data_IF_483438853756
#
_entry.id   IF_483438853756
#
_cell.length_a   1.000
_cell.length_b   1.000
_cell.length_c   1.000
_cell.angle_alpha   90.00
_cell.angle_beta   90.00
_cell.angle_gamma   90.00
#
_symmetry.space_group_name_H-M   'P 1'
#
loop_
_entity.id
_entity.type
_entity.pdbx_description
1 polymer ?
#
# COMPACT_ATOMS: atom_id res chain seq x y z
N UNK A 1 -29.59 -13.26 -11.77
CA UNK A 1 -28.05 -14.24 -11.47
C UNK A 1 -27.71 -13.23 -13.05
N UNK A 2 -26.75 -12.25 -12.35
CA UNK A 2 -25.70 -11.58 -13.29
C UNK A 2 -24.81 -12.70 -14.01
N UNK A 3 -24.86 -12.33 -15.10
CA UNK A 3 -23.27 -13.21 -16.24
C UNK A 3 -22.22 -12.47 -15.59
N UNK A 4 -21.50 -13.52 -16.27
CA UNK A 4 -19.77 -12.58 -16.27
C UNK A 4 -19.60 -11.83 -17.51
N UNK A 5 -18.89 -11.09 -17.32
CA UNK A 5 -18.48 -10.16 -19.01
C UNK A 5 -16.74 -10.79 -19.09
N UNK A 6 -16.42 -11.26 -20.23
CA UNK A 6 -15.51 -11.36 -20.30
C UNK A 6 -14.24 -10.60 -21.72
N UNK A 7 -13.35 -10.30 -21.28
CA UNK A 7 -12.48 -9.38 -22.46
C UNK A 7 -12.87 -7.95 -22.59
N UNK A 8 -13.11 -7.44 -21.28
CA UNK A 8 -13.69 -5.84 -20.85
C UNK A 8 -12.61 -4.81 -21.58
N UNK A 9 -13.23 -3.93 -22.38
CA UNK A 9 -12.94 -2.95 -22.88
C UNK A 9 -13.49 -1.64 -22.31
N UNK A 10 -12.55 -1.15 -21.37
CA UNK A 10 -13.71 0.18 -20.96
C UNK A 10 -12.93 1.74 -20.97
N UNK A 11 -13.54 2.23 -22.41
CA UNK A 11 -12.55 3.42 -22.91
C UNK A 11 -13.15 4.71 -22.32
N UNK A 12 -14.43 5.10 -21.43
CA UNK A 12 -14.64 5.63 -20.93
C UNK A 12 -14.86 5.84 -19.56
N UNK A 13 -15.61 7.27 -19.33
CA UNK A 13 -16.14 7.15 -17.14
C UNK A 13 -17.31 5.79 -16.93
N UNK A 14 -16.92 5.61 -16.05
CA UNK A 14 -17.90 4.46 -15.25
C UNK A 14 -18.47 4.81 -13.67
N UNK A 15 -19.42 5.08 -13.10
CA UNK A 15 -19.68 5.10 -12.04
C UNK A 15 -20.57 4.10 -11.12
N UNK A 16 -19.41 3.49 -10.15
CA UNK A 16 -20.31 2.20 -9.15
C UNK A 16 -20.93 2.82 -8.15
N UNK A 17 -21.85 3.04 -7.70
CA UNK A 17 -22.11 3.47 -6.62
C UNK A 17 -23.25 2.30 -5.73
N UNK A 18 -23.15 2.63 -4.55
CA UNK A 18 -24.20 1.54 -3.51
C UNK A 18 -23.58 0.15 -3.31
N UNK A 19 -24.25 -0.78 -3.52
CA UNK A 19 -23.95 -2.34 -3.59
C UNK A 19 -24.02 -2.64 -5.05
N UNK A 20 -24.13 -2.14 -6.02
CA UNK A 20 -23.81 -2.32 -7.22
C UNK A 20 -22.41 -3.11 -7.55
N UNK A 21 -22.28 -4.29 -8.69
CA UNK A 21 -21.01 -4.40 -9.11
C UNK A 21 -20.70 -4.84 -10.55
N UNK A 22 -19.71 -4.49 -10.91
CA UNK A 22 -19.13 -5.47 -12.36
C UNK A 22 -18.75 -6.80 -12.14
N UNK A 23 -19.00 -7.66 -12.89
CA UNK A 23 -18.31 -9.02 -12.68
C UNK A 23 -17.50 -9.24 -13.74
N UNK A 24 -16.57 -9.53 -13.99
CA UNK A 24 -15.23 -10.14 -14.97
C UNK A 24 -14.28 -11.00 -14.98
N UNK A 25 -14.74 -12.23 -15.98
CA UNK A 25 -14.31 -13.53 -16.10
C UNK A 25 -12.49 -13.37 -16.02
N UNK A 26 -12.39 -12.79 -17.29
CA UNK A 26 -10.88 -12.82 -17.41
C UNK A 26 -10.69 -10.80 -17.36
N UNK A 27 -9.46 -10.98 -18.34
CA UNK A 27 -9.00 -9.90 -18.86
C UNK A 27 -9.52 -8.01 -18.51
N UNK A 28 -9.70 -7.41 -18.16
CA UNK A 28 -10.14 -6.17 -18.01
C UNK A 28 -9.07 -5.21 -18.44
N UNK A 29 -9.44 -4.36 -19.78
CA UNK A 29 -8.56 -3.34 -20.30
C UNK A 29 -9.40 -2.20 -19.52
N UNK A 30 -9.04 -1.04 -19.25
CA UNK A 30 -9.31 0.10 -18.05
C UNK A 30 -8.53 0.89 -18.82
N UNK A 31 -8.51 1.81 -20.21
CA UNK A 31 -8.77 3.69 -20.38
C UNK A 31 -9.19 4.49 -20.03
N UNK A 32 -10.13 4.85 -19.46
CA UNK A 32 -11.07 5.33 -18.84
C UNK A 32 -11.23 5.64 -17.21
N UNK A 33 -12.22 6.20 -16.60
CA UNK A 33 -11.96 5.86 -15.22
C UNK A 33 -13.43 5.08 -14.63
N UNK A 34 -12.93 4.65 -13.50
CA UNK A 34 -14.08 3.81 -12.30
C UNK A 34 -13.99 4.80 -11.15
N UNK A 35 -15.33 5.61 -10.97
CA UNK A 35 -15.45 5.90 -9.48
C UNK A 35 -16.43 5.07 -8.48
N UNK A 36 -15.45 4.85 -7.80
CA UNK A 36 -16.46 3.36 -6.80
C UNK A 36 -17.00 4.47 -5.71
N UNK A 37 -18.20 4.04 -4.98
CA UNK A 37 -18.58 4.87 -4.41
C UNK A 37 -19.71 3.88 -3.73
N UNK A 38 -19.14 2.49 -2.44
CA UNK A 38 -19.57 2.04 -1.48
C UNK A 38 -20.55 2.58 -0.69
N UNK A 39 -21.20 1.30 0.36
CA UNK A 39 -21.56 1.95 1.49
C UNK A 39 -22.09 0.93 2.49
N UNK A 40 -20.32 -0.04 2.47
CA UNK A 40 -20.06 -0.49 3.63
C UNK A 40 -18.68 -0.24 4.33
N UNK A 41 -18.35 -1.09 4.99
CA UNK A 41 -16.92 -1.10 5.83
C UNK A 41 -15.76 -1.40 5.01
N UNK A 42 -14.76 -0.94 5.24
CA UNK A 42 -13.30 -1.62 4.18
C UNK A 42 -13.30 -2.80 5.53
N UNK A 43 -13.12 -4.05 4.82
CA UNK A 43 -12.64 -5.43 5.24
C UNK A 43 -13.52 -5.85 6.24
N UNK A 44 -15.07 -5.65 5.89
CA UNK A 44 -15.90 -5.93 6.28
C UNK A 44 -16.50 -7.33 5.41
N UNK A 45 -16.09 -8.59 5.98
CA UNK A 45 -16.67 -9.75 5.48
C UNK A 45 -18.30 -9.71 5.27
N UNK A 46 -18.74 -8.63 4.42
CA UNK A 46 -20.32 -9.13 4.10
C UNK A 46 -20.47 -7.62 2.68
N UNK A 47 -20.57 -7.78 1.71
CA UNK A 47 -21.66 -7.57 0.33
C UNK A 47 -21.94 -6.00 0.52
N UNK A 48 -21.61 -5.29 0.94
CA UNK A 48 -22.46 -3.79 0.68
C UNK A 48 -21.60 -2.94 0.64
N UNK A 49 -20.34 -3.12 -0.82
CA UNK A 49 -19.53 -2.16 -1.17
C UNK A 49 -19.89 -2.00 -2.72
N UNK A 50 -19.59 -1.09 -3.36
CA UNK A 50 -19.17 -1.47 -5.11
C UNK A 50 -18.32 -2.21 -5.17
N UNK A 51 -18.47 -3.38 -6.33
CA UNK A 51 -17.52 -4.63 -6.64
C UNK A 51 -16.83 -4.22 -7.70
N UNK A 52 -15.68 -4.19 -8.35
CA UNK A 52 -15.27 -5.29 -9.30
C UNK A 52 -14.79 -6.48 -8.89
N UNK A 53 -15.85 -7.45 -9.60
CA UNK A 53 -15.41 -8.47 -9.11
C UNK A 53 -14.55 -9.29 -10.18
N UNK A 54 -13.94 -10.30 -10.08
CA UNK A 54 -12.81 -11.06 -10.92
C UNK A 54 -12.91 -12.71 -10.55
N UNK A 55 -13.70 -13.44 -11.68
CA UNK A 55 -13.83 -14.42 -11.17
C UNK A 55 -13.46 -15.28 -12.04
N UNK A 56 -12.25 -16.54 -11.35
CA UNK A 56 -11.80 -17.62 -12.15
C UNK A 56 -10.81 -18.05 -11.54
N UNK A 57 -9.81 -19.79 -11.91
CA UNK A 57 -8.96 -19.88 -11.58
C UNK A 57 -7.33 -19.77 -12.63
N UNK A 58 -7.64 -18.81 -13.78
CA UNK A 58 -6.76 -18.19 -14.37
C UNK A 58 -6.61 -17.12 -14.18
N UNK A 59 -4.73 -16.94 -14.25
CA UNK A 59 -4.46 -15.27 -13.81
C UNK A 59 -5.50 -14.05 -14.93
N UNK A 60 -5.49 -12.80 -14.05
CA UNK A 60 -6.66 -12.11 -14.70
C UNK A 60 -5.46 -10.60 -14.82
N UNK A 61 -5.97 -10.00 -15.77
CA UNK A 61 -4.83 -8.75 -16.00
C UNK A 61 -5.83 -7.41 -16.01
N UNK A 62 -5.75 -6.44 -15.03
CA UNK A 62 -6.29 -5.13 -15.32
C UNK A 62 -5.42 -4.42 -15.76
N UNK A 63 -5.25 -3.99 -17.12
CA UNK A 63 -4.45 -3.27 -18.24
C UNK A 63 -4.89 -1.81 -18.43
N UNK A 64 -4.40 -1.32 -19.51
CA UNK A 64 -4.78 -0.41 -20.05
C UNK A 64 -4.08 0.97 -19.57
N UNK A 65 -4.94 2.13 -19.31
CA UNK A 65 -4.06 3.60 -18.56
C UNK A 65 -4.97 3.96 -17.92
N UNK A 66 -6.19 3.97 -17.34
CA UNK A 66 -7.14 4.69 -16.92
C UNK A 66 -7.05 4.40 -15.19
N UNK A 67 -7.88 5.16 -14.26
CA UNK A 67 -7.90 5.24 -12.83
C UNK A 67 -8.91 4.13 -12.27
N UNK A 68 -8.74 4.18 -11.42
CA UNK A 68 -10.17 3.32 -10.55
C UNK A 68 -9.72 4.38 -9.15
N UNK A 69 -10.92 5.01 -8.58
CA UNK A 69 -11.46 5.74 -7.65
C UNK A 69 -12.18 5.85 -6.64
N UNK A 70 -11.84 5.48 -5.39
CA UNK A 70 -12.14 5.09 -4.06
C UNK A 70 -12.89 6.39 -3.67
N UNK A 71 -14.35 6.66 -3.74
CA UNK A 71 -14.49 8.15 -3.34
C UNK A 71 -14.85 8.46 -2.19
N UNK A 72 -15.68 7.35 -1.60
CA UNK A 72 -16.14 7.66 0.01
C UNK A 72 -15.51 6.72 0.90
N UNK A 73 -15.80 6.96 1.78
CA UNK A 73 -15.13 6.42 2.80
C UNK A 73 -15.58 5.49 3.17
N UNK A 74 -16.90 4.64 2.09
CA UNK A 74 -17.22 3.24 2.75
C UNK A 74 -16.59 2.54 1.81
N UNK A 75 -16.03 1.46 1.77
CA UNK A 75 -15.97 0.03 1.58
C UNK A 75 -16.51 -0.62 -0.25
N UNK A 76 -15.44 0.31 -1.00
CA UNK A 76 -15.48 0.20 -2.27
C UNK A 76 -14.40 -0.88 -2.13
N UNK A 77 -14.43 -2.23 -2.75
CA UNK A 77 -13.38 -3.13 -3.22
C UNK A 77 -13.22 -3.35 -4.63
N UNK A 78 -11.94 -4.19 -4.88
CA UNK A 78 -11.41 -5.02 -5.93
C UNK A 78 -11.29 -6.45 -5.50
N UNK A 79 -12.39 -7.20 -5.84
CA UNK A 79 -12.24 -8.70 -5.33
C UNK A 79 -11.92 -9.39 -6.67
N UNK A 80 -10.81 -10.21 -6.52
CA UNK A 80 -10.32 -11.19 -6.88
C UNK A 80 -10.69 -12.56 -6.06
N UNK A 81 -11.55 -13.19 -6.99
CA UNK A 81 -12.44 -14.41 -6.36
C UNK A 81 -11.33 -16.18 -7.61
N UNK A 82 -10.89 -17.00 -6.91
CA UNK A 82 -10.36 -18.15 -7.17
C UNK A 82 -8.86 -18.32 -7.34
N UNK A 83 -7.63 -18.82 -7.88
CA UNK A 83 -6.95 -19.56 -7.70
C UNK A 83 -5.82 -18.29 -9.01
N UNK A 84 -6.51 -17.63 -9.41
CA UNK A 84 -5.70 -16.86 -10.32
C UNK A 84 -5.27 -15.41 -9.94
N UNK A 85 -4.39 -15.44 -10.16
CA UNK A 85 -3.90 -14.13 -9.79
C UNK A 85 -4.44 -13.01 -10.81
N UNK A 86 -4.53 -11.62 -9.63
CA UNK A 86 -5.05 -10.30 -9.88
C UNK A 86 -3.72 -9.71 -10.31
N UNK A 87 -3.13 -9.34 -11.75
CA UNK A 87 -2.02 -8.32 -12.28
C UNK A 87 -2.49 -7.13 -12.79
N UNK A 88 -2.16 -6.38 -11.66
CA UNK A 88 -2.41 -4.96 -12.14
C UNK A 88 -1.40 -4.25 -12.70
N UNK A 89 -1.76 -4.13 -14.11
CA UNK A 89 -0.48 -3.22 -15.30
C UNK A 89 -0.06 -1.90 -14.81
N UNK A 90 1.13 -1.54 -14.74
CA UNK A 90 1.86 -0.49 -15.12
C UNK A 90 1.59 1.07 -14.77
N UNK A 91 0.50 0.84 -16.26
CA UNK A 91 -0.53 2.40 -16.31
C UNK A 91 -1.54 2.12 -16.20
N UNK A 92 -1.81 1.64 -14.86
CA UNK A 92 -2.84 1.59 -13.81
C UNK A 92 -2.42 2.24 -12.47
N UNK A 93 -3.80 3.08 -12.46
CA UNK A 93 -3.53 4.22 -11.05
C UNK A 93 -4.87 3.92 -10.34
N UNK A 94 -4.88 3.39 -8.54
CA UNK A 94 -5.79 2.92 -8.34
C UNK A 94 -5.75 3.68 -6.56
N UNK A 95 -6.83 5.02 -6.35
CA UNK A 95 -6.87 5.88 -5.52
C UNK A 95 -7.61 5.94 -4.83
N UNK A 96 -7.33 6.74 -3.61
CA UNK A 96 -8.87 7.90 -3.07
C UNK A 96 -8.55 7.29 -1.43
N UNK A 97 -9.83 7.68 -0.80
CA UNK A 97 -9.99 7.13 0.81
C UNK A 97 -10.50 6.12 1.39
N UNK A 98 -11.27 5.30 0.99
CA UNK A 98 -11.97 3.90 1.29
C UNK A 98 -11.79 3.25 0.42
N UNK A 99 -10.98 2.45 -0.17
CA UNK A 99 -11.01 1.17 -0.47
C UNK A 99 -10.29 0.00 -0.34
N UNK A 100 -10.27 -1.13 -0.77
CA UNK A 100 -8.91 -2.26 -0.61
C UNK A 100 -9.19 -3.32 -1.54
N UNK A 101 -8.64 -4.38 -1.92
CA UNK A 101 -8.11 -5.44 -2.63
C UNK A 101 -8.67 -7.07 -1.31
N UNK A 102 -9.60 -7.47 -2.19
CA UNK A 102 -9.82 -8.65 -1.14
C UNK A 102 -10.43 -9.83 -1.73
N UNK A 103 -11.16 -10.80 -1.47
CA UNK A 103 -11.11 -12.34 -2.34
C UNK A 103 -11.10 -13.54 -1.01
N UNK A 104 -11.79 -14.23 -2.64
CA UNK A 104 -10.86 -15.79 -1.87
C UNK A 104 -10.21 -16.29 -3.02
N UNK A 105 -10.18 -17.75 -2.66
CA UNK A 105 -8.75 -18.60 -3.56
C UNK A 105 -7.22 -18.52 -3.23
N UNK A 106 -6.66 -19.25 -4.22
CA UNK A 106 -5.17 -18.97 -3.84
C UNK A 106 -4.33 -18.08 -4.56
N UNK A 107 -5.21 -17.52 -5.47
CA UNK A 107 -4.40 -16.38 -6.30
C UNK A 107 -3.71 -15.12 -5.63
N UNK A 108 -3.34 -14.43 -5.77
CA UNK A 108 -2.54 -13.45 -5.19
C UNK A 108 -2.75 -12.20 -5.81
N UNK A 109 -2.54 -10.66 -5.21
CA UNK A 109 -2.64 -9.70 -6.03
C UNK A 109 -1.54 -9.55 -6.55
N UNK A 110 -0.83 -9.08 -7.65
CA UNK A 110 0.65 -8.44 -8.43
C UNK A 110 0.07 -6.92 -8.29
N UNK A 111 0.49 -6.27 -7.95
CA UNK A 111 0.78 -4.37 -8.10
C UNK A 111 1.78 -4.48 -8.62
N UNK A 112 1.75 -3.71 -10.30
CA UNK A 112 2.80 -3.21 -10.89
C UNK A 112 2.48 -1.57 -11.18
N UNK A 113 1.44 -0.98 -11.05
CA UNK A 113 1.25 -0.11 -11.05
C UNK A 113 1.02 0.95 -9.73
N UNK A 114 0.26 2.21 -9.60
CA UNK A 114 0.22 2.95 -8.66
C UNK A 114 -1.20 2.61 -8.01
N UNK A 115 -1.07 2.55 -6.80
CA UNK A 115 -1.97 2.40 -5.45
C UNK A 115 -1.68 3.22 -4.90
N UNK A 116 -2.16 4.25 -4.16
CA UNK A 116 -2.44 5.45 -3.35
C UNK A 116 -3.51 5.73 -2.86
N UNK A 117 -3.32 6.02 -1.18
CA UNK A 117 -4.18 6.51 -0.08
C UNK A 117 -3.61 7.75 -0.05
N UNK A 118 -4.60 8.50 -0.51
CA UNK A 118 -4.33 10.35 -1.04
C UNK A 118 -5.22 11.28 0.23
N UNK A 119 -6.04 10.58 0.69
CA UNK A 119 -6.68 11.68 1.84
C UNK A 119 -6.91 10.74 2.85
N UNK A 120 -7.84 11.19 4.07
CA UNK A 120 -8.20 10.52 5.21
C UNK A 120 -9.22 9.21 4.50
N UNK A 121 -8.73 7.82 5.85
CA UNK A 121 -9.22 7.13 5.31
C UNK A 121 -8.01 5.97 5.02
N UNK A 122 -8.53 4.37 4.41
CA UNK A 122 -7.83 3.38 4.06
C UNK A 122 -7.86 2.42 2.96
N UNK A 123 -6.81 2.16 2.07
CA UNK A 123 -6.44 1.39 1.55
C UNK A 123 -6.56 -0.12 1.93
N UNK A 124 -7.49 -1.22 1.85
CA UNK A 124 -7.04 -2.30 2.78
C UNK A 124 -6.57 -3.36 1.34
N UNK A 125 -5.35 -4.20 2.15
CA UNK A 125 -5.20 -5.84 1.30
C UNK A 125 -5.73 -6.47 2.37
N UNK A 126 -6.73 -6.88 1.76
CA UNK A 126 -7.30 -8.80 2.88
C UNK A 126 -7.04 -9.72 1.66
N UNK A 127 -5.84 -9.44 0.89
CA UNK A 127 -5.34 -10.74 -0.08
C UNK A 127 -3.73 -10.93 0.06
N UNK A 128 -3.31 -11.92 -0.17
CA UNK A 128 -1.77 -11.87 -0.22
C UNK A 128 -1.05 -11.19 -1.58
N UNK A 129 -0.15 -10.30 -1.19
CA UNK A 129 -0.08 -9.34 -2.54
C UNK A 129 1.74 -9.53 -2.46
N UNK A 130 1.81 -9.08 -4.02
CA UNK A 130 3.32 -8.77 -4.28
C UNK A 130 3.36 -6.92 -4.63
N UNK A 131 4.21 -6.18 -3.97
CA UNK A 131 4.42 -5.25 -5.14
C UNK A 131 5.45 -5.19 -5.83
N UNK A 132 5.26 -4.90 -7.30
CA UNK A 132 6.19 -4.76 -8.19
C UNK A 132 6.25 -3.15 -8.80
N UNK A 133 4.92 -2.46 -8.55
CA UNK A 133 4.90 -0.85 -8.89
C UNK A 133 5.12 -0.07 -7.50
N UNK A 134 4.43 1.08 -7.63
CA UNK A 134 3.96 2.18 -6.39
C UNK A 134 2.78 1.62 -5.35
N UNK A 135 3.11 1.88 -4.23
CA UNK A 135 2.00 2.05 -3.25
C UNK A 135 2.58 2.98 -2.44
N UNK A 136 1.60 4.20 -2.19
CA UNK A 136 1.74 5.34 -1.83
C UNK A 136 0.68 5.68 -0.54
N UNK A 137 0.99 6.40 0.84
CA UNK A 137 0.34 7.27 1.66
C UNK A 137 0.29 8.28 1.81
N UNK A 138 -0.72 9.55 1.34
CA UNK A 138 -0.42 10.99 1.71
C UNK A 138 -1.94 11.63 2.04
N UNK A 139 -1.57 12.89 2.40
CA UNK A 139 -3.10 13.43 2.70
C UNK A 139 -4.08 13.10 3.67
N UNK A 140 -3.33 12.36 5.01
CA UNK A 140 -3.73 11.53 5.85
C UNK A 140 -4.55 10.24 5.97
N UNK A 141 -4.28 9.80 4.58
CA UNK A 141 -4.67 8.29 3.66
C UNK A 141 -3.76 7.58 4.74
N UNK A 142 -4.25 6.10 4.24
CA UNK A 142 -3.45 5.10 5.56
C UNK A 142 -3.32 3.69 4.56
N UNK A 143 -2.89 2.94 4.27
CA UNK A 143 -2.79 1.72 4.00
C UNK A 143 -2.68 0.58 5.49
N UNK A 144 -3.30 -0.40 4.75
CA UNK A 144 -3.53 -1.70 6.56
C UNK A 144 -3.83 -3.07 5.21
N UNK A 145 -2.80 -3.89 5.88
CA UNK A 145 -2.90 -4.99 5.28
C UNK A 145 -2.90 -5.95 6.06
N UNK A 146 -3.91 -6.81 6.08
CA UNK A 146 -3.89 -7.97 6.54
C UNK A 146 -4.40 -9.72 6.66
N UNK A 147 -3.48 -9.71 4.90
CA UNK A 147 -3.34 -10.84 4.58
C UNK A 147 -1.77 -11.25 4.75
N UNK A 148 -1.43 -12.11 4.54
CA UNK A 148 -0.30 -13.15 3.83
C UNK A 148 0.23 -13.96 3.10
N UNK A 149 1.00 -13.72 2.37
CA UNK A 149 2.34 -12.99 2.06
C UNK A 149 2.14 -11.79 1.82
N UNK A 150 2.81 -10.68 2.25
CA UNK A 150 2.98 -9.46 2.10
C UNK A 150 4.24 -9.23 1.46
N UNK A 151 4.61 -8.66 0.41
CA UNK A 151 5.81 -8.58 -0.06
C UNK A 151 6.14 -7.27 -1.05
N UNK A 152 6.77 -6.45 -1.10
CA UNK A 152 7.72 -5.16 -1.53
C UNK A 152 8.72 -5.66 -2.30
N UNK A 153 8.67 -5.19 -3.63
CA UNK A 153 9.87 -5.68 -4.44
C UNK A 153 9.67 -4.63 -5.06
N UNK A 154 8.61 -3.71 -5.30
CA UNK A 154 8.93 -2.38 -6.20
C UNK A 154 8.91 -0.94 -4.77
N UNK A 155 8.09 -0.25 -4.89
CA UNK A 155 8.41 1.05 -3.76
C UNK A 155 7.16 1.27 -2.94
N UNK A 156 7.67 1.45 -1.55
CA UNK A 156 6.49 2.34 -0.82
C UNK A 156 6.90 3.40 -0.55
N UNK A 157 6.17 4.57 -0.51
CA UNK A 157 6.64 5.63 -0.18
C UNK A 157 5.27 6.13 1.61
N UNK A 158 5.90 6.36 2.51
CA UNK A 158 4.89 6.81 3.42
C UNK A 158 4.97 8.66 3.46
N UNK A 159 3.84 8.89 3.76
CA UNK A 159 4.01 10.54 4.21
C UNK A 159 3.76 10.58 5.44
N UNK A 160 3.65 11.81 5.89
CA UNK A 160 3.58 11.93 7.61
C UNK A 160 2.21 11.94 7.72
N UNK A 161 1.73 11.79 9.23
CA UNK A 161 0.42 11.56 9.08
C UNK A 161 -0.42 10.42 8.63
N UNK A 162 0.09 9.74 7.46
CA UNK A 162 0.06 8.84 6.55
C UNK A 162 -0.36 7.38 7.14
N UNK A 163 -0.18 6.85 7.90
CA UNK A 163 0.62 5.28 8.46
C UNK A 163 0.41 4.21 7.64
N UNK A 164 1.50 3.52 7.34
CA UNK A 164 0.96 2.03 6.95
C UNK A 164 1.38 1.18 7.68
N UNK A 165 0.41 0.10 7.75
CA UNK A 165 0.44 -0.88 8.90
C UNK A 165 -0.20 -2.37 8.66
N UNK A 166 0.68 -3.42 9.28
CA UNK A 166 -0.07 -4.49 8.61
C UNK A 166 -0.56 -5.19 10.39
N UNK A 167 -1.64 -5.43 9.88
CA UNK A 167 -2.32 -6.03 11.39
C UNK A 167 -2.14 -8.07 11.29
N UNK A 168 -2.65 -8.02 12.70
CA UNK A 168 -2.77 -9.70 13.35
C UNK A 168 -1.47 -10.17 12.95
N UNK A 169 -0.51 -9.71 13.43
CA UNK A 169 0.83 -9.89 13.75
C UNK A 169 1.49 -10.80 12.72
N UNK A 170 1.20 -9.90 11.15
CA UNK A 170 1.48 -10.41 10.07
C UNK A 170 2.45 -9.97 9.13
N UNK A 171 3.75 -11.12 8.97
CA UNK A 171 4.76 -10.43 8.55
C UNK A 171 4.93 -9.42 7.34
N UNK A 172 5.74 -8.86 7.47
CA UNK A 172 6.22 -7.64 6.21
C UNK A 172 7.55 -7.95 5.55
N UNK A 173 7.20 -8.44 4.33
CA UNK A 173 9.02 -8.59 3.35
C UNK A 173 9.05 -7.46 2.61
N UNK A 174 10.12 -6.19 2.78
CA UNK A 174 10.89 -5.92 2.09
C UNK A 174 12.07 -6.87 1.15
N UNK A 175 11.54 -6.97 -0.17
CA UNK A 175 12.61 -7.73 -0.96
C UNK A 175 13.98 -6.87 -1.48
N UNK A 176 14.93 -7.57 -1.69
CA UNK A 176 15.92 -7.43 -2.68
C UNK A 176 16.39 -5.52 -3.32
N UNK A 177 15.03 -5.43 -3.86
CA UNK A 177 14.66 -4.35 -5.16
C UNK A 177 13.76 -3.92 -4.54
N UNK A 178 13.38 -4.05 -3.41
CA UNK A 178 12.05 -2.90 -3.18
C UNK A 178 12.95 -1.44 -1.95
N UNK A 179 11.73 -0.96 -2.02
CA UNK A 179 12.66 0.43 -1.51
C UNK A 179 11.20 0.94 -0.65
N UNK A 180 11.95 1.33 0.44
CA UNK A 180 10.86 1.91 1.69
C UNK A 180 11.53 3.41 1.94
N UNK A 181 10.51 4.56 1.50
CA UNK A 181 10.27 6.13 1.87
C UNK A 181 9.60 6.34 2.12
N UNK A 182 10.14 7.04 3.48
CA UNK A 182 9.70 7.72 4.32
C UNK A 182 9.95 9.29 4.51
N UNK A 183 8.91 9.85 5.24
CA UNK A 183 9.21 11.31 5.15
C UNK A 183 9.33 11.34 6.42
N UNK A 184 9.96 12.57 7.06
CA UNK A 184 10.57 13.10 7.95
C UNK A 184 10.29 15.04 8.30
N UNK A 185 9.45 15.43 8.91
CA UNK A 185 8.93 16.77 8.88
C UNK A 185 9.29 17.64 9.86
N UNK A 186 9.81 16.94 11.03
CA UNK A 186 9.79 17.01 12.45
C UNK A 186 9.95 16.46 13.54
N UNK A 187 10.24 16.42 15.35
CA UNK A 187 10.56 15.79 15.71
C UNK A 187 9.14 15.10 16.82
N UNK A 188 8.05 15.26 16.33
CA UNK A 188 6.76 15.35 16.75
C UNK A 188 6.25 13.88 16.50
N UNK A 189 5.58 13.15 16.83
CA UNK A 189 5.04 11.21 16.18
C UNK A 189 4.30 11.97 14.35
N UNK A 190 4.04 12.90 14.87
CA UNK A 190 2.61 13.24 13.80
C UNK A 190 3.86 13.76 12.28
N UNK A 191 4.60 14.26 12.55
CA UNK A 191 5.94 14.84 11.54
C UNK A 191 6.84 13.45 11.03
N UNK A 192 6.20 12.76 11.23
CA UNK A 192 7.13 11.39 11.61
C UNK A 192 6.56 10.20 10.68
N UNK A 193 6.55 9.84 9.45
CA UNK A 193 6.43 8.81 8.62
C UNK A 193 6.66 7.32 9.03
N UNK A 194 5.66 6.32 9.49
CA UNK A 194 5.74 5.10 10.11
C UNK A 194 5.31 3.84 9.71
N UNK A 195 5.74 3.28 9.69
CA UNK A 195 5.43 1.82 9.45
C UNK A 195 5.41 0.62 10.69
N UNK A 196 3.55 0.55 10.82
CA UNK A 196 4.38 -0.40 11.76
C UNK A 196 3.54 -1.99 11.40
N UNK A 197 4.78 -3.44 11.57
CA UNK A 197 4.40 -4.20 11.84
C UNK A 197 3.37 -5.23 12.67
N UNK A 198 2.81 -4.36 13.20
CA UNK A 198 1.51 -4.63 14.41
C UNK A 198 1.98 -5.86 14.95
N UNK A 199 3.25 -6.31 15.50
CA UNK A 199 3.64 -7.40 16.16
C UNK A 199 3.96 -8.80 15.19
N UNK A 200 4.19 -8.51 13.76
CA UNK A 200 4.59 -9.04 12.89
C UNK A 200 6.04 -9.58 12.84
N UNK A 201 7.02 -10.40 12.15
CA UNK A 201 8.34 -10.23 11.72
C UNK A 201 9.09 -9.04 10.47
N UNK A 202 9.20 -8.25 10.83
CA UNK A 202 9.81 -7.29 9.44
C UNK A 202 11.02 -8.54 8.96
N UNK A 203 11.03 -8.50 7.71
CA UNK A 203 12.21 -9.30 6.86
C UNK A 203 12.36 -7.73 6.15
N UNK A 204 13.45 -7.24 6.34
CA UNK A 204 14.30 -6.48 6.05
C UNK A 204 15.28 -6.51 4.33
N UNK A 205 16.11 -6.21 3.53
CA UNK A 205 16.39 -6.47 2.60
C UNK A 205 16.58 -4.41 1.93
N UNK A 206 17.19 -4.55 0.51
CA UNK A 206 16.77 -3.53 -0.45
C UNK A 206 16.98 -2.21 0.28
N UNK A 207 16.53 -1.32 0.06
CA UNK A 207 16.92 0.43 0.16
C UNK A 207 15.77 0.97 1.39
N UNK A 208 16.33 1.55 2.22
CA UNK A 208 15.44 2.85 3.28
C UNK A 208 15.94 4.05 2.45
N UNK A 209 15.16 4.74 2.11
CA UNK A 209 14.96 6.36 1.87
C UNK A 209 14.56 6.83 3.26
N UNK A 210 15.09 7.98 3.51
CA UNK A 210 14.86 8.80 4.08
C UNK A 210 14.21 10.43 3.44
N UNK A 211 13.09 10.96 3.33
CA UNK A 211 13.16 12.06 2.83
C UNK A 211 12.96 13.29 4.17
N UNK A 212 13.66 14.51 4.22
CA UNK A 212 13.01 15.77 4.56
C UNK A 212 12.02 16.67 4.22
N UNK A 213 10.97 17.09 5.02
CA UNK A 213 9.98 17.93 4.63
C UNK A 213 10.07 18.67 4.68
N UNK A 214 9.52 20.12 4.42
CA UNK A 214 8.80 21.81 4.65
C UNK A 214 10.63 21.77 5.42
N UNK A 215 11.65 21.56 4.91
CA UNK A 215 12.74 22.12 4.91
C UNK A 215 13.17 22.22 6.88
N UNK A 216 12.70 20.99 7.01
CA UNK A 216 12.82 20.36 8.20
C UNK A 216 14.53 20.46 8.33
N UNK A 217 15.22 20.62 9.23
CA UNK A 217 16.74 20.53 9.91
C UNK A 217 16.55 19.52 10.84
N UNK A 218 16.93 18.43 11.08
CA UNK A 218 17.32 17.31 12.25
C UNK A 218 18.71 18.34 12.99
N UNK A 219 18.53 18.02 14.18
CA UNK A 219 19.38 18.56 14.60
C UNK A 219 20.42 16.88 15.51
N UNK A 220 21.18 17.46 16.28
CA UNK A 220 21.88 16.43 17.02
C UNK A 220 20.95 16.13 18.09
N UNK A 221 20.66 14.72 18.82
CA UNK A 221 19.97 14.25 19.42
C UNK A 221 18.55 14.35 19.42
N UNK A 222 18.20 14.56 17.87
CA UNK A 222 17.08 14.26 17.55
C UNK A 222 17.21 12.53 17.25
N UNK A 223 15.54 11.95 17.35
CA UNK A 223 15.39 10.61 17.30
C UNK A 223 14.08 10.55 16.92
N UNK A 224 13.75 9.35 15.68
CA UNK A 224 13.06 8.95 15.05
C UNK A 224 12.26 7.40 15.00
N UNK A 225 11.43 7.22 15.64
CA UNK A 225 11.02 5.95 15.31
C UNK A 225 10.48 5.46 13.80
N UNK A 226 10.89 5.14 13.26
CA UNK A 226 10.59 4.75 11.46
C UNK A 226 9.74 3.24 11.60
N UNK A 227 10.01 2.69 12.53
CA UNK A 227 9.17 1.33 11.79
C UNK A 227 9.21 0.66 13.25
N UNK A 228 7.70 -0.23 13.58
CA UNK A 228 7.61 -0.87 14.64
C UNK A 228 7.48 -2.56 14.37
N UNK A 229 8.10 -3.18 15.13
CA UNK A 229 7.79 -4.94 14.71
C UNK A 229 7.92 -5.66 16.16
N UNK A 230 6.79 -7.09 15.63
CA UNK A 230 7.43 -8.18 16.92
C UNK A 230 8.65 -8.97 17.40
N UNK A 231 9.30 -8.97 16.13
CA UNK A 231 10.86 -9.28 16.06
C UNK A 231 11.24 -8.84 14.19
N UNK A 232 12.48 -8.45 13.88
CA UNK A 232 13.42 -8.26 13.12
C UNK A 232 14.16 -9.79 12.12
N UNK A 233 14.20 -10.11 10.87
CA UNK A 233 15.15 -10.51 10.14
C UNK A 233 15.88 -9.34 9.47
N UNK A 234 17.30 -9.82 9.07
CA UNK A 234 18.32 -8.57 7.56
C UNK A 234 17.60 -7.31 8.37
N UNK A 235 18.65 -6.55 7.42
CA UNK A 235 18.84 -5.21 7.54
C UNK A 235 18.48 -4.62 6.08
N UNK A 236 17.90 -3.04 6.16
CA UNK A 236 18.39 -2.74 4.82
C UNK A 236 19.76 -2.55 4.40
N UNK A 237 19.95 -3.16 2.98
CA UNK A 237 21.31 -3.36 2.62
C UNK A 237 21.92 -1.87 1.94
N UNK A 238 21.09 -1.24 2.18
CA UNK A 238 21.02 0.28 1.52
C UNK A 238 20.36 1.20 1.69
N UNK A 239 21.18 2.50 2.41
CA UNK A 239 20.62 3.45 3.32
C UNK A 239 20.81 4.88 2.47
N UNK A 240 19.35 5.36 1.67
CA UNK A 240 19.20 6.40 1.28
C UNK A 240 19.15 7.73 1.91
N UNK A 241 19.77 8.33 2.89
CA UNK A 241 19.70 9.21 3.43
C UNK A 241 20.11 10.71 3.24
N UNK A 242 19.07 11.20 3.56
CA UNK A 242 19.71 12.99 2.87
C UNK A 242 20.82 13.75 3.62
N UNK A 243 21.25 14.09 3.28
CA UNK A 243 22.50 15.37 3.61
C UNK A 243 21.97 15.71 5.26
N UNK A 244 23.02 15.82 6.02
CA UNK A 244 23.01 16.54 7.66
C UNK A 244 23.70 17.62 7.65
N UNK A 245 24.05 18.64 8.40
CA UNK A 245 24.92 19.85 8.76
C UNK A 245 26.33 19.51 9.07
N UNK A 246 27.62 19.61 9.08
CA UNK A 246 28.59 19.78 9.19
C UNK A 246 29.06 19.52 10.45
N UNK A 247 29.43 18.37 11.05
CA UNK A 247 29.28 18.30 12.15
C UNK A 247 28.08 16.87 12.93
N UNK A 248 26.98 16.85 11.86
CA UNK A 248 26.24 15.80 12.18
C UNK A 248 26.33 14.15 11.63
N UNK A 249 25.82 13.06 11.46
CA UNK A 249 25.62 12.02 11.10
C UNK A 249 23.84 11.31 11.09
N UNK A 250 23.67 10.60 10.49
CA UNK A 250 22.68 9.79 11.03
C UNK A 250 23.18 8.35 11.77
N UNK A 251 22.39 7.68 12.58
CA UNK A 251 22.82 6.60 12.99
C UNK A 251 21.06 5.70 12.95
N UNK A 252 21.34 4.78 12.15
CA UNK A 252 20.24 3.49 12.35
C UNK A 252 20.43 2.64 13.03
N UNK A 253 19.77 2.68 14.26
CA UNK A 253 19.42 1.63 14.96
C UNK A 253 18.18 0.69 14.83
N UNK A 254 18.90 -0.75 14.87
CA UNK A 254 17.68 -1.83 14.81
C UNK A 254 17.97 -2.40 16.25
N UNK A 255 16.66 -2.22 17.38
CA UNK A 255 16.39 -2.62 18.15
C UNK A 255 15.29 -3.78 18.25
N UNK A 256 15.30 -4.31 19.74
CA UNK A 256 14.51 -5.63 19.47
C UNK A 256 12.85 -5.55 19.00
N UNK A 257 12.28 -4.34 19.01
CA UNK A 257 10.90 -4.03 18.20
C UNK A 257 10.16 -3.14 17.85
N UNK A 258 11.64 -2.47 17.33
CA UNK A 258 11.57 -0.43 16.42
C UNK A 258 12.85 -1.02 15.50
N UNK A 259 12.89 -0.28 14.45
CA UNK A 259 14.07 1.06 14.12
C UNK A 259 14.07 2.63 14.05
N UNK A 260 15.34 2.65 15.03
CA UNK A 260 15.17 4.43 15.61
C UNK A 260 16.21 4.89 14.53
N UNK A 261 15.75 5.90 13.90
CA UNK A 261 16.83 6.98 13.40
C UNK A 261 17.19 7.87 14.12
N UNK A 262 18.64 8.45 14.49
CA UNK A 262 18.97 9.30 15.18
C UNK A 262 20.42 10.47 14.41
N UNK A 263 20.00 11.63 15.31
CA UNK A 263 21.08 12.44 14.61
C UNK A 263 21.91 12.52 16.22
N UNK A 264 23.68 12.12 15.38
CA UNK A 264 24.60 12.01 16.28
C UNK A 264 25.83 13.04 15.79
N UNK A 265 26.50 12.96 16.70
CA UNK A 265 28.24 13.87 16.36
C UNK A 265 28.68 12.96 16.35
N UNK A 266 29.44 12.89 14.35
CA UNK A 266 30.59 11.60 14.42
C UNK A 266 31.43 11.73 15.24
#
# INVERSE_FOLDING_TARGET
EGGLLQDVILNGGFFIAGTKSIRVENNFTLNGRIDMSGQGIPGGVGSTGSFVVIQGDSAHVLDGTGEIFFVNLSGSSINANGDGDLIVESDIEIFGAAGGFAGSGAGILINRGMIHSDRTGAISFSKPTTNEGVIKTSGGGSVQISAEPWINSGRIEVATSSPFSTQFDRPFTQSATGTLSLDIGGTSAANIATVDVGGGVANLDGTLEINLVSDFDPSVGNSFVIMTYGSRSGTFSTEDLPPLDAGEAWMLNYNANDITLEVVSP
#
